data_IF_409979568308
#
_entry.id   IF_409979568308
#
_cell.length_a   1.000
_cell.length_b   1.000
_cell.length_c   1.000
_cell.angle_alpha   90.00
_cell.angle_beta   90.00
_cell.angle_gamma   90.00
#
_symmetry.space_group_name_H-M   'P 1'
#
loop_
_entity.id
_entity.type
_entity.pdbx_description
1 polymer ?
#
# COMPACT_ATOMS: atom_id res chain seq x y z
N UNK A 1 -5.43 -30.14 -22.37
CA UNK A 1 -4.84 -30.48 -21.48
C UNK A 1 -5.37 -29.36 -19.95
N UNK A 2 -5.78 -29.70 -19.42
CA UNK A 2 -5.54 -29.05 -18.19
C UNK A 2 -4.12 -28.26 -17.85
N UNK A 3 -4.38 -27.20 -17.42
CA UNK A 3 -3.09 -26.18 -16.53
C UNK A 3 -2.54 -26.90 -15.59
N UNK A 4 -1.93 -27.30 -14.71
CA UNK A 4 -1.59 -27.53 -13.42
C UNK A 4 -0.39 -27.24 -13.28
N UNK A 5 -0.48 -27.34 -11.58
CA UNK A 5 0.65 -26.36 -10.62
C UNK A 5 1.78 -27.27 -10.70
N UNK A 6 2.34 -27.29 -11.08
CA UNK A 6 3.91 -28.03 -10.99
C UNK A 6 4.93 -27.86 -9.94
N UNK A 7 5.59 -26.23 -9.52
CA UNK A 7 6.15 -26.19 -8.32
C UNK A 7 5.36 -25.06 -8.05
N UNK A 8 6.05 -24.26 -7.00
CA UNK A 8 5.89 -23.01 -6.59
C UNK A 8 7.22 -22.14 -5.60
N UNK A 9 7.92 -21.70 -6.16
CA UNK A 9 8.87 -21.01 -5.29
C UNK A 9 8.91 -19.27 -5.02
N UNK A 10 9.34 -19.11 -4.04
CA UNK A 10 9.80 -17.40 -3.55
C UNK A 10 11.02 -17.22 -3.99
N UNK A 11 11.06 -15.78 -4.27
CA UNK A 11 12.35 -15.65 -5.10
C UNK A 11 12.11 -13.93 -3.77
N UNK A 12 13.16 -14.00 -3.17
CA UNK A 12 13.53 -12.81 -2.11
C UNK A 12 14.64 -12.17 -3.01
N UNK A 13 14.09 -10.62 -3.03
CA UNK A 13 15.50 -9.70 -3.31
C UNK A 13 15.16 -8.25 -2.73
N UNK A 14 15.82 -7.65 -2.78
CA UNK A 14 15.91 -6.60 -1.99
C UNK A 14 17.19 -5.93 -2.69
N UNK A 15 16.31 -5.22 -4.10
CA UNK A 15 17.43 -4.33 -4.67
C UNK A 15 17.28 -2.90 -4.43
N UNK A 16 16.71 -2.53 -3.48
CA UNK A 16 16.66 -0.56 -3.18
C UNK A 16 16.41 -0.77 -1.76
N UNK A 17 17.33 -2.00 -1.02
CA UNK A 17 16.97 -2.02 0.46
C UNK A 17 16.08 -2.65 1.31
N UNK A 18 14.98 -2.72 0.69
CA UNK A 18 13.55 -2.92 1.07
C UNK A 18 13.30 -4.84 0.84
N UNK A 19 13.13 -5.61 1.46
CA UNK A 19 12.57 -6.84 1.55
C UNK A 19 11.39 -7.04 0.68
N UNK A 20 11.44 -7.63 -0.18
CA UNK A 20 10.69 -8.16 -1.26
C UNK A 20 10.46 -9.37 -1.63
N UNK A 21 9.50 -9.79 -1.42
CA UNK A 21 8.99 -11.82 -1.59
C UNK A 21 7.98 -11.77 -3.07
N UNK A 22 8.42 -12.23 -4.10
CA UNK A 22 8.28 -12.83 -5.48
C UNK A 22 8.18 -14.19 -5.82
N UNK A 23 6.26 -14.51 -5.59
CA UNK A 23 5.99 -16.18 -5.84
C UNK A 23 6.22 -16.31 -7.41
N UNK A 24 6.88 -17.15 -7.75
CA UNK A 24 6.55 -17.97 -8.90
C UNK A 24 6.19 -19.49 -9.10
N UNK A 25 5.02 -19.41 -9.86
CA UNK A 25 4.11 -20.62 -9.71
C UNK A 25 4.33 -20.82 -11.53
N UNK A 26 4.68 -22.25 -11.29
CA UNK A 26 5.12 -23.00 -12.50
C UNK A 26 3.97 -24.05 -13.05
N UNK A 27 4.05 -24.18 -14.50
CA UNK A 27 2.73 -24.83 -14.47
C UNK A 27 3.55 -26.33 -15.54
N UNK A 28 2.64 -27.14 -15.92
CA UNK A 28 2.63 -28.28 -17.11
C UNK A 28 3.31 -27.70 -18.34
N UNK A 29 2.76 -26.95 -18.78
CA UNK A 29 2.89 -25.83 -19.97
C UNK A 29 4.63 -25.77 -19.72
N UNK A 30 5.50 -25.98 -20.63
CA UNK A 30 6.98 -25.48 -20.94
C UNK A 30 6.62 -23.71 -20.89
N UNK A 31 7.19 -22.93 -20.48
CA UNK A 31 7.21 -21.32 -20.67
C UNK A 31 5.61 -20.72 -20.19
N UNK A 32 4.91 -21.30 -19.33
CA UNK A 32 3.52 -20.68 -18.61
C UNK A 32 4.66 -21.00 -17.26
N UNK A 33 4.43 -19.94 -16.99
CA UNK A 33 4.31 -19.62 -15.09
C UNK A 33 3.62 -18.24 -15.00
N UNK A 34 3.11 -17.76 -13.61
CA UNK A 34 2.77 -16.77 -12.94
C UNK A 34 3.74 -16.11 -11.96
N UNK A 35 3.59 -14.92 -11.81
CA UNK A 35 4.30 -14.47 -10.54
C UNK A 35 2.90 -13.23 -9.94
N UNK A 36 3.48 -13.09 -8.49
CA UNK A 36 2.93 -12.33 -7.73
C UNK A 36 3.66 -11.92 -6.45
N UNK A 37 2.93 -10.95 -5.96
CA UNK A 37 3.92 -10.16 -4.67
C UNK A 37 3.05 -11.11 -3.16
N UNK A 38 4.21 -11.27 -2.86
CA UNK A 38 3.84 -12.03 -1.63
C UNK A 38 4.64 -11.02 -0.60
N UNK A 39 4.78 -9.54 -0.62
CA UNK A 39 5.62 -8.61 0.42
C UNK A 39 5.39 -8.20 2.27
N UNK A 40 5.73 -9.29 2.71
CA UNK A 40 5.41 -8.58 4.20
C UNK A 40 6.86 -8.45 4.93
N UNK A 41 7.47 -6.97 3.86
CA UNK A 41 8.77 -6.79 4.38
C UNK A 41 9.46 -6.96 5.63
N UNK A 42 8.71 -6.75 6.64
CA UNK A 42 9.05 -7.10 8.09
C UNK A 42 8.93 -8.32 8.49
N UNK A 43 8.33 -9.31 8.06
CA UNK A 43 8.28 -10.73 8.08
C UNK A 43 8.53 -11.66 6.68
N UNK A 44 9.17 -11.29 5.87
CA UNK A 44 9.37 -11.87 4.88
C UNK A 44 9.57 -13.75 4.54
N UNK A 45 10.13 -14.02 6.02
CA UNK A 45 10.59 -15.17 5.91
C UNK A 45 9.05 -15.93 6.88
N UNK A 46 9.18 -15.42 7.22
CA UNK A 46 7.63 -16.16 8.08
C UNK A 46 6.78 -16.47 6.48
N UNK A 47 6.18 -15.57 6.02
CA UNK A 47 5.60 -15.75 4.72
C UNK A 47 6.20 -16.84 3.92
N UNK A 48 7.74 -16.77 3.35
CA UNK A 48 8.23 -17.31 2.05
C UNK A 48 8.53 -18.83 3.14
N UNK A 49 8.14 -19.37 4.17
CA UNK A 49 8.43 -20.78 4.59
C UNK A 49 6.93 -21.24 4.87
N UNK A 50 5.51 -20.26 4.97
CA UNK A 50 4.82 -20.71 4.68
C UNK A 50 4.16 -21.09 3.79
N UNK A 51 4.72 -20.05 2.18
CA UNK A 51 3.89 -20.39 1.20
C UNK A 51 4.68 -22.59 0.63
N UNK A 52 6.17 -22.09 1.04
CA UNK A 52 7.10 -23.56 0.66
C UNK A 52 6.64 -24.90 1.60
N UNK A 53 6.27 -24.54 2.67
CA UNK A 53 6.04 -25.78 3.66
C UNK A 53 4.68 -26.52 3.59
N UNK A 54 3.57 -24.79 3.19
CA UNK A 54 1.89 -25.26 3.35
C UNK A 54 1.92 -25.38 2.39
N UNK A 55 1.64 -24.40 1.76
CA UNK A 55 0.72 -23.88 0.41
C UNK A 55 1.11 -25.01 -0.76
N UNK A 56 2.43 -24.54 -0.95
CA UNK A 56 2.80 -25.30 -2.23
C UNK A 56 2.69 -27.23 -1.96
N UNK A 57 2.55 -27.70 -1.05
CA UNK A 57 2.11 -29.42 -1.25
C UNK A 57 1.06 -29.49 -1.29
N UNK A 58 -0.14 -28.35 -0.90
CA UNK A 58 -1.71 -28.59 -0.73
C UNK A 58 -2.13 -28.11 -2.80
N UNK A 59 -1.39 -27.56 -3.08
CA UNK A 59 -1.62 -26.95 -4.74
C UNK A 59 -0.92 -27.80 -5.73
N UNK A 60 -0.24 -28.70 -5.47
CA UNK A 60 0.51 -28.89 -6.05
C UNK A 60 -0.14 -30.17 -7.24
N UNK A 61 0.14 -29.93 -8.44
CA UNK A 61 -1.12 -30.88 -9.49
C UNK A 61 -2.65 -30.47 -9.63
N UNK A 62 -2.81 -29.37 -8.68
CA UNK A 62 -4.18 -28.86 -9.16
C UNK A 62 -4.24 -27.78 -10.07
N UNK A 63 -5.68 -27.65 -10.90
CA UNK A 63 -5.90 -26.63 -12.17
C UNK A 63 -5.73 -25.21 -11.82
N UNK A 64 -4.86 -25.22 -12.18
CA UNK A 64 -4.13 -23.49 -11.99
C UNK A 64 -5.36 -22.74 -12.74
N UNK A 65 -6.47 -23.39 -13.48
CA UNK A 65 -7.58 -21.79 -14.41
C UNK A 65 -8.46 -21.71 -12.58
N UNK A 66 -8.51 -22.52 -11.99
CA UNK A 66 -9.68 -22.41 -10.60
C UNK A 66 -9.56 -21.40 -9.62
N UNK A 67 -9.04 -20.24 -10.06
CA UNK A 67 -8.51 -19.10 -9.27
C UNK A 67 -9.29 -19.23 -8.10
N UNK A 68 -11.09 -19.09 -8.04
CA UNK A 68 -11.23 -18.98 -7.01
C UNK A 68 -11.88 -20.12 -5.55
N UNK A 69 -11.64 -21.16 -6.28
CA UNK A 69 -11.42 -22.44 -5.41
C UNK A 69 -10.14 -22.71 -5.00
N UNK A 70 -8.80 -22.13 -5.23
CA UNK A 70 -7.77 -22.37 -4.96
C UNK A 70 -7.33 -21.50 -3.62
N UNK A 71 -8.36 -20.09 -4.31
CA UNK A 71 -8.10 -18.98 -2.77
C UNK A 71 -8.99 -19.74 -1.58
N UNK A 72 -9.95 -19.58 -1.65
CA UNK A 72 -10.58 -20.59 -1.14
C UNK A 72 -10.07 -21.46 -0.27
N UNK A 73 -9.65 -22.22 -0.95
CA UNK A 73 -8.56 -23.72 -0.08
C UNK A 73 -7.29 -23.29 0.37
N UNK A 74 -6.87 -22.45 0.40
CA UNK A 74 -5.60 -21.63 0.58
C UNK A 74 -6.04 -20.56 2.27
N UNK A 75 -7.23 -20.24 1.87
CA UNK A 75 -8.13 -19.44 2.93
C UNK A 75 -8.04 -20.17 3.93
N UNK A 76 -9.31 -21.18 4.03
CA UNK A 76 -9.63 -22.14 4.72
C UNK A 76 -9.05 -23.31 5.50
N UNK A 77 -7.79 -23.50 4.45
CA UNK A 77 -6.71 -24.39 5.10
C UNK A 77 -6.19 -24.16 6.76
N UNK A 78 -5.61 -23.22 6.81
CA UNK A 78 -5.04 -22.49 7.83
C UNK A 78 -6.14 -22.67 9.31
N UNK A 79 -7.39 -22.84 9.19
CA UNK A 79 -8.35 -23.05 10.16
C UNK A 79 -8.63 -21.56 10.91
N UNK A 80 -8.01 -21.26 11.52
CA UNK A 80 -7.93 -19.93 11.77
C UNK A 80 -7.18 -18.78 11.03
N UNK A 81 -8.36 -18.38 10.27
CA UNK A 81 -7.68 -17.28 8.97
C UNK A 81 -7.45 -16.12 8.96
N UNK A 82 -7.28 -15.79 8.62
CA UNK A 82 -6.62 -13.69 8.36
C UNK A 82 -5.80 -13.77 8.87
N UNK A 83 -5.12 -12.19 8.57
CA UNK A 83 -3.72 -11.54 9.07
C UNK A 83 -2.84 -11.89 8.18
N UNK A 84 -1.58 -10.73 8.36
CA UNK A 84 -0.93 -10.11 7.12
C UNK A 84 -0.06 -11.24 6.89
N UNK A 85 0.70 -12.33 7.42
CA UNK A 85 1.26 -13.10 6.91
C UNK A 85 0.56 -14.15 6.19
N UNK A 86 -0.76 -14.48 6.54
CA UNK A 86 -1.32 -15.64 5.76
C UNK A 86 -2.33 -14.79 4.23
N UNK A 87 -2.46 -13.99 4.25
CA UNK A 87 -3.10 -12.80 3.39
C UNK A 87 -1.78 -12.65 2.95
N UNK A 88 -1.01 -12.26 2.74
CA UNK A 88 0.09 -12.10 2.34
C UNK A 88 0.69 -13.35 1.11
N UNK A 89 1.21 -14.59 1.80
CA UNK A 89 1.26 -15.90 1.30
C UNK A 89 0.23 -16.27 -0.22
N UNK A 90 -1.32 -16.13 0.58
CA UNK A 90 -2.45 -16.35 -0.41
C UNK A 90 -2.05 -15.43 -1.77
N UNK A 91 -1.57 -14.00 -1.19
CA UNK A 91 -1.80 -12.89 -2.68
C UNK A 91 -0.33 -13.24 -3.47
N UNK A 92 0.34 -13.51 -2.65
CA UNK A 92 1.56 -13.95 -4.26
C UNK A 92 1.14 -15.40 -5.04
N UNK A 93 0.60 -16.26 -4.54
CA UNK A 93 -0.26 -17.31 -5.41
C UNK A 93 -1.13 -16.52 -5.86
N UNK A 94 -2.01 -15.88 -5.78
CA UNK A 94 -3.30 -15.56 -6.18
C UNK A 94 -3.27 -14.84 -7.56
N UNK A 95 -2.15 -13.77 -7.19
CA UNK A 95 -2.06 -12.40 -8.26
C UNK A 95 -0.78 -13.35 -9.51
N UNK A 96 -0.69 -14.78 -9.24
CA UNK A 96 0.06 -15.70 -9.94
C UNK A 96 -0.54 -16.19 -10.95
N UNK A 97 -1.75 -17.03 -10.41
CA UNK A 97 -2.40 -17.82 -10.97
C UNK A 97 -3.22 -16.51 -11.88
N UNK A 98 -3.63 -15.11 -11.53
CA UNK A 98 -4.08 -14.64 -12.30
C UNK A 98 -3.62 -13.97 -13.69
N UNK A 99 -1.86 -13.74 -13.54
CA UNK A 99 -1.05 -13.75 -13.99
C UNK A 99 -1.58 -14.48 -15.48
N UNK A 100 -0.79 -15.90 -15.21
CA UNK A 100 -0.88 -17.36 -15.58
C UNK A 100 -2.87 -17.14 -16.54
N UNK A 101 -3.65 -16.62 -16.08
CA UNK A 101 -4.89 -16.72 -16.31
C UNK A 101 -4.50 -15.05 -17.71
N UNK A 102 -4.49 -14.39 -17.62
CA UNK A 102 -3.31 -13.32 -18.36
C UNK A 102 -3.30 -14.03 -19.69
N UNK A 103 -1.81 -14.34 -19.13
CA UNK A 103 -0.79 -14.87 -20.28
C UNK A 103 -1.55 -16.17 -21.09
N UNK A 104 -2.53 -16.88 -20.81
CA UNK A 104 -3.71 -17.89 -21.19
C UNK A 104 -4.27 -17.42 -22.15
N UNK A 105 -4.71 -16.48 -22.09
CA UNK A 105 -5.79 -15.66 -22.46
C UNK A 105 -5.27 -14.70 -23.50
N UNK A 106 -3.84 -14.72 -23.64
CA UNK A 106 -3.13 -13.60 -24.14
C UNK A 106 -3.89 -12.08 -24.08
N UNK A 107 -4.35 -11.82 -22.87
CA UNK A 107 -4.68 -10.16 -22.31
C UNK A 107 -3.98 -9.53 -21.45
N UNK A 108 -4.05 -8.54 -21.07
CA UNK A 108 -3.65 -7.90 -19.85
C UNK A 108 -4.83 -7.95 -18.68
N UNK A 109 -4.83 -7.91 -17.32
CA UNK A 109 -5.43 -8.57 -16.47
C UNK A 109 -6.53 -7.42 -16.55
N UNK A 110 -6.79 -6.34 -17.00
CA UNK A 110 -7.62 -5.29 -16.98
C UNK A 110 -8.73 -5.44 -17.90
N UNK A 111 -8.00 -6.23 -19.00
CA UNK A 111 -8.88 -6.47 -20.17
C UNK A 111 -10.23 -7.48 -19.53
N UNK A 112 -9.39 -9.12 -18.69
CA UNK A 112 -10.56 -10.01 -18.36
C UNK A 112 -11.18 -9.42 -16.91
N UNK A 113 -10.90 -8.04 -16.42
CA UNK A 113 -11.66 -7.29 -15.70
C UNK A 113 -12.56 -6.59 -15.98
N UNK A 114 -12.91 -6.49 -17.50
CA UNK A 114 -13.98 -5.81 -18.23
C UNK A 114 -13.87 -4.72 -19.11
N UNK A 115 -12.53 -4.64 -19.10
CA UNK A 115 -11.62 -3.06 -20.07
C UNK A 115 -11.76 -2.11 -19.27
N UNK A 116 -10.87 -0.98 -20.11
CA UNK A 116 -10.46 -0.08 -19.62
C UNK A 116 -12.02 1.44 -19.39
N UNK A 117 -11.81 1.81 -18.53
CA UNK A 117 -12.38 2.68 -18.50
C UNK A 117 -12.06 4.46 -17.78
N UNK A 118 -10.77 4.68 -18.27
CA UNK A 118 -10.27 5.09 -18.05
C UNK A 118 -8.63 4.93 -18.84
N UNK A 119 -8.02 5.67 -19.47
CA UNK A 119 -6.35 5.75 -20.51
C UNK A 119 -5.30 5.30 -19.38
N UNK A 120 -5.24 6.27 -18.18
CA UNK A 120 -4.44 6.56 -17.28
C UNK A 120 -4.58 6.71 -15.68
N UNK A 121 -3.62 6.24 -14.64
CA UNK A 121 -4.33 5.82 -13.29
C UNK A 121 -3.03 7.38 -12.54
N UNK A 122 -3.75 8.50 -12.52
CA UNK A 122 -3.71 9.92 -11.57
C UNK A 122 -2.97 9.25 -9.95
N UNK A 123 -2.06 9.50 -9.77
CA UNK A 123 -1.54 8.75 -8.62
C UNK A 123 -1.11 10.04 -7.41
N UNK A 124 -0.90 9.81 -6.16
CA UNK A 124 -0.31 10.65 -5.61
C UNK A 124 0.96 10.88 -4.83
N UNK A 125 1.77 11.36 -4.54
CA UNK A 125 2.93 10.90 -4.15
C UNK A 125 3.84 11.95 -2.61
N UNK A 126 4.14 10.93 -1.61
CA UNK A 126 4.61 11.66 -0.32
C UNK A 126 5.43 12.85 -0.37
N UNK A 127 5.28 14.47 0.00
CA UNK A 127 5.91 14.84 0.05
C UNK A 127 6.48 15.30 1.42
N UNK A 128 7.83 15.20 1.59
CA UNK A 128 8.32 15.36 2.74
C UNK A 128 9.65 16.57 3.15
N UNK A 129 9.58 17.39 3.89
CA UNK A 129 10.67 18.03 4.49
C UNK A 129 10.70 18.41 5.31
N UNK A 130 12.38 19.08 6.05
CA UNK A 130 12.68 18.85 7.54
C UNK A 130 11.74 20.40 8.00
N UNK A 131 11.63 21.54 6.89
CA UNK A 131 10.48 22.36 7.00
C UNK A 131 9.41 22.90 5.95
N UNK A 132 8.81 23.71 6.51
CA UNK A 132 7.83 24.45 5.33
C UNK A 132 8.26 24.63 3.44
N UNK A 133 9.48 25.36 3.83
CA UNK A 133 9.92 25.59 2.47
C UNK A 133 10.77 24.85 1.85
N UNK A 134 11.36 23.92 2.30
CA UNK A 134 11.66 22.40 1.92
C UNK A 134 10.10 21.09 1.22
N UNK A 135 9.44 21.64 1.99
CA UNK A 135 8.21 21.09 1.41
C UNK A 135 7.39 21.79 0.17
N UNK A 136 7.41 22.75 0.18
CA UNK A 136 6.98 23.76 -0.55
C UNK A 136 7.61 23.94 -1.70
N UNK A 137 8.92 23.42 -1.86
CA UNK A 137 10.00 23.18 -3.01
C UNK A 137 10.10 22.09 -3.60
N UNK A 138 9.34 20.85 -2.56
CA UNK A 138 9.01 19.47 -3.30
C UNK A 138 7.58 19.26 -4.06
N UNK A 139 6.63 20.10 -3.27
CA UNK A 139 5.70 20.10 -4.12
C UNK A 139 5.47 20.93 -5.53
N UNK A 140 6.87 21.60 -5.43
CA UNK A 140 6.32 22.70 -7.08
C UNK A 140 7.45 21.62 -7.92
N UNK A 141 8.41 20.61 -7.34
CA UNK A 141 9.04 19.33 -8.22
C UNK A 141 8.17 18.51 -8.71
N UNK A 142 7.24 18.59 -7.63
CA UNK A 142 6.19 16.92 -8.27
C UNK A 142 5.30 17.34 -9.37
N UNK A 143 4.64 19.32 -9.06
CA UNK A 143 3.98 20.01 -9.85
C UNK A 143 4.62 19.95 -11.54
N UNK A 144 5.95 20.26 -11.02
CA UNK A 144 6.28 20.06 -12.83
C UNK A 144 6.39 19.23 -13.39
N UNK A 145 6.41 17.78 -12.95
CA UNK A 145 6.21 16.52 -13.37
C UNK A 145 4.82 16.22 -13.28
N UNK A 146 3.66 16.80 -13.03
CA UNK A 146 2.14 16.92 -13.71
C UNK A 146 1.73 16.39 -12.55
N UNK A 147 2.17 15.93 -11.52
CA UNK A 147 1.39 15.41 -10.42
C UNK A 147 0.62 16.16 -9.48
N UNK A 148 -0.70 16.13 -9.62
CA UNK A 148 -1.67 16.84 -8.95
C UNK A 148 -2.10 16.29 -7.30
N UNK A 149 -1.75 15.64 -6.87
CA UNK A 149 -2.13 14.99 -5.64
C UNK A 149 -0.75 14.88 -4.29
N UNK A 150 -0.51 15.28 -3.51
CA UNK A 150 0.44 15.70 -2.75
C UNK A 150 0.20 15.03 -1.27
N UNK A 151 0.50 14.53 -0.25
CA UNK A 151 0.68 13.60 0.93
C UNK A 151 1.80 14.74 1.52
N UNK A 152 1.12 15.30 2.48
CA UNK A 152 2.00 16.28 3.22
C UNK A 152 2.16 16.14 4.14
N UNK A 153 4.04 15.76 4.83
CA UNK A 153 4.12 16.09 6.29
C UNK A 153 5.27 16.58 6.69
N UNK A 154 5.64 16.84 7.47
CA UNK A 154 6.88 18.17 7.95
C UNK A 154 7.56 17.01 9.35
N UNK A 155 9.12 16.92 8.87
CA UNK A 155 10.00 16.03 9.79
C UNK A 155 9.63 14.45 10.24
N UNK A 156 8.49 13.59 8.96
CA UNK A 156 8.48 12.69 9.45
C UNK A 156 6.99 12.37 10.16
N UNK A 157 6.90 11.33 10.60
CA UNK A 157 5.69 10.77 11.22
C UNK A 157 5.67 11.52 12.68
N UNK A 158 4.91 12.38 13.17
CA UNK A 158 5.03 12.75 14.69
C UNK A 158 6.03 14.07 14.66
N UNK A 159 6.87 14.57 13.57
CA UNK A 159 7.22 15.67 13.35
C UNK A 159 8.64 16.11 14.66
N UNK A 160 8.92 14.60 14.90
CA UNK A 160 9.77 14.85 16.07
C UNK A 160 11.19 13.76 15.46
N UNK A 161 12.71 14.39 14.72
CA UNK A 161 13.68 13.74 14.75
C UNK A 161 13.66 12.20 14.91
N UNK A 162 13.66 11.02 14.01
CA UNK A 162 14.06 10.13 14.62
C UNK A 162 14.86 9.54 15.87
N UNK A 163 15.05 8.96 16.78
CA UNK A 163 16.22 9.08 17.52
C UNK A 163 15.87 9.49 18.66
N UNK A 164 15.39 10.41 18.53
CA UNK A 164 15.77 11.28 19.89
C UNK A 164 14.60 11.43 21.25
N UNK A 165 15.19 11.09 21.85
CA UNK A 165 14.46 10.98 23.25
C UNK A 165 14.09 12.75 23.72
N UNK A 166 13.34 12.87 23.70
CA UNK A 166 13.05 14.27 24.29
C UNK A 166 13.88 15.01 26.01
N UNK A 167 14.10 15.56 26.48
CA UNK A 167 14.30 16.34 27.63
C UNK A 167 13.71 16.03 28.68
N UNK A 168 12.36 16.09 27.97
CA UNK A 168 10.88 15.95 29.18
C UNK A 168 10.48 14.32 29.51
N UNK A 169 11.34 13.15 28.89
CA UNK A 169 11.22 11.97 29.03
C UNK A 169 11.40 11.61 30.57
N UNK A 170 10.35 11.11 31.20
CA UNK A 170 10.87 10.03 32.24
C UNK A 170 12.09 9.79 32.57
N UNK A 171 12.07 9.82 33.91
CA UNK A 171 14.09 8.86 34.27
C UNK A 171 13.57 7.40 33.98
N UNK A 172 14.66 7.33 33.05
CA UNK A 172 14.96 5.59 32.44
C UNK A 172 13.89 5.30 31.74
N UNK A 173 13.55 6.11 31.01
CA UNK A 173 12.67 5.97 29.72
C UNK A 173 13.57 5.28 28.63
N UNK A 174 13.14 4.53 27.51
CA UNK A 174 14.17 4.32 26.68
C UNK A 174 14.02 5.25 25.89
N UNK A 175 15.24 5.12 25.00
CA UNK A 175 15.58 5.74 23.30
C UNK A 175 14.53 5.39 22.48
N UNK A 176 14.40 6.62 21.56
CA UNK A 176 13.89 6.62 20.85
C UNK A 176 12.39 7.69 20.72
N UNK A 177 11.56 7.24 19.64
CA UNK A 177 10.89 8.35 19.15
C UNK A 177 9.89 8.74 19.52
N UNK A 178 9.48 9.76 20.45
CA UNK A 178 8.78 10.46 20.90
C UNK A 178 7.31 11.53 20.14
N UNK A 179 5.86 10.98 20.66
CA UNK A 179 4.92 11.56 20.07
C UNK A 179 4.52 12.32 20.75
N UNK A 180 4.25 13.83 20.51
CA UNK A 180 3.49 15.12 21.06
C UNK A 180 2.10 14.96 20.57
N UNK A 181 1.46 14.05 20.76
CA UNK A 181 -0.04 14.23 19.70
C UNK A 181 -0.55 15.70 19.74
N UNK A 182 -0.49 16.87 20.93
CA UNK A 182 -1.29 17.72 21.02
C UNK A 182 -0.43 18.90 19.72
N UNK A 183 1.18 18.83 20.30
CA UNK A 183 1.99 19.40 19.17
C UNK A 183 1.72 19.20 17.69
N UNK A 184 1.61 17.91 17.61
CA UNK A 184 1.37 17.72 15.95
C UNK A 184 0.15 17.78 15.57
N UNK A 185 -1.17 18.13 16.16
CA UNK A 185 -2.41 18.66 15.53
C UNK A 185 -1.73 19.88 15.47
N UNK A 186 -1.35 20.94 16.39
CA UNK A 186 -1.16 22.07 15.89
C UNK A 186 -0.58 22.75 14.91
N UNK A 187 0.68 21.85 14.55
CA UNK A 187 1.89 22.10 13.81
C UNK A 187 1.43 21.45 12.64
N UNK A 188 0.56 20.07 12.44
CA UNK A 188 -0.48 19.85 11.14
C UNK A 188 -0.73 21.17 10.80
N UNK A 189 -1.86 21.62 11.31
CA UNK A 189 -3.00 22.72 10.74
C UNK A 189 -2.09 23.97 10.50
N UNK A 190 -1.05 24.18 10.86
CA UNK A 190 -0.33 25.21 10.84
C UNK A 190 0.67 25.00 9.43
N UNK A 191 0.96 23.94 9.71
CA UNK A 191 1.38 23.61 7.98
C UNK A 191 0.90 23.44 6.46
N UNK A 192 -0.43 23.44 7.29
CA UNK A 192 -1.50 22.92 6.00
C UNK A 192 -1.93 24.61 5.28
N UNK A 193 -1.96 25.31 6.72
CA UNK A 193 -2.29 26.52 6.51
C UNK A 193 -1.13 27.26 5.35
N UNK A 194 -0.04 27.23 6.07
CA UNK A 194 1.37 27.82 5.04
C UNK A 194 1.29 26.98 4.23
N UNK A 195 0.95 25.83 3.54
CA UNK A 195 1.31 25.65 2.26
C UNK A 195 -0.22 26.38 1.20
N UNK A 196 -1.32 26.32 1.85
CA UNK A 196 -2.43 26.99 0.92
C UNK A 196 -2.20 28.49 0.79
N UNK A 197 -1.58 29.16 1.53
CA UNK A 197 -1.23 30.44 1.57
C UNK A 197 -0.13 30.79 0.43
N UNK A 198 0.69 29.78 0.49
CA UNK A 198 1.69 29.94 -0.84
C UNK A 198 1.56 28.86 -2.24
N UNK A 199 0.79 27.80 -2.18
CA UNK A 199 0.01 27.31 -3.37
C UNK A 199 -1.34 27.45 -4.22
N UNK A 200 -2.37 28.01 -2.93
CA UNK A 200 -3.07 28.14 -3.33
C UNK A 200 -3.97 26.62 -3.36
N UNK A 201 -5.24 26.76 -4.35
CA UNK A 201 -5.79 24.99 -4.66
C UNK A 201 -5.91 24.39 -5.62
N UNK A 202 -5.11 24.96 -6.51
CA UNK A 202 -4.78 24.26 -7.89
C UNK A 202 -4.18 22.58 -7.13
N UNK A 203 -3.63 22.34 -6.33
CA UNK A 203 -3.17 21.09 -5.89
C UNK A 203 -4.43 20.22 -4.96
N UNK A 204 -4.70 19.05 -5.00
CA UNK A 204 -5.09 17.97 -4.17
C UNK A 204 -4.24 17.94 -2.91
N UNK A 205 -4.39 18.30 -1.61
CA UNK A 205 -3.77 17.62 -0.42
C UNK A 205 -4.16 16.61 0.13
N UNK A 206 -3.12 15.82 0.54
CA UNK A 206 -3.94 14.39 1.23
C UNK A 206 -2.70 14.47 3.08
N UNK A 207 -3.34 14.34 3.76
CA UNK A 207 -2.46 14.10 5.36
C UNK A 207 -2.74 12.60 5.81
N UNK A 208 -2.09 12.15 6.09
CA UNK A 208 -1.91 10.74 6.52
C UNK A 208 -1.69 10.55 7.98
N UNK A 209 -2.09 10.44 8.78
CA UNK A 209 -2.75 10.90 10.67
C UNK A 209 -1.74 9.63 10.51
N UNK A 210 -2.27 8.35 10.13
CA UNK A 210 -0.96 7.06 10.40
C UNK A 210 -1.77 6.13 11.97
N UNK A 211 -2.80 6.55 12.13
CA UNK A 211 -3.19 6.00 13.25
C UNK A 211 -2.55 6.61 14.61
N UNK A 212 -1.91 7.69 14.80
CA UNK A 212 -0.97 7.86 16.26
C UNK A 212 -1.76 8.84 17.03
N UNK A 213 -2.79 9.18 16.57
CA UNK A 213 -3.31 9.90 17.55
C UNK A 213 -4.87 9.15 18.15
N UNK A 214 -5.53 9.87 19.53
CA UNK A 214 -6.40 9.46 19.96
C UNK A 214 -7.63 9.59 19.16
N UNK A 215 -8.73 8.84 19.26
CA UNK A 215 -9.87 8.83 18.52
C UNK A 215 -10.66 10.38 18.30
N UNK A 216 -10.23 10.78 19.70
CA UNK A 216 -11.00 12.12 19.98
C UNK A 216 -10.49 13.54 19.73
N UNK A 217 -8.71 13.30 19.48
CA UNK A 217 -8.12 14.14 18.73
C UNK A 217 -7.91 14.12 17.62
N UNK A 218 -8.67 12.72 16.62
CA UNK A 218 -8.22 12.62 15.03
C UNK A 218 -9.41 13.38 14.93
N UNK A 219 -10.57 13.25 15.60
CA UNK A 219 -11.84 14.67 15.51
C UNK A 219 -11.26 15.64 15.44
N UNK A 220 -10.49 16.38 16.32
CA UNK A 220 -10.33 17.60 16.63
C UNK A 220 -9.48 17.71 15.39
N UNK A 221 -7.83 17.25 14.71
CA UNK A 221 -7.47 17.70 13.78
C UNK A 221 -8.68 17.68 12.58
N UNK A 222 -9.04 16.56 12.23
CA UNK A 222 -10.04 16.68 10.98
C UNK A 222 -11.27 17.69 11.16
N UNK A 223 -11.63 18.27 12.52
CA UNK A 223 -12.11 19.44 12.14
C UNK A 223 -11.35 21.00 11.72
N UNK A 224 -10.13 21.27 12.33
CA UNK A 224 -9.18 21.91 12.00
C UNK A 224 -8.42 22.06 10.62
N UNK A 225 -8.53 20.62 9.69
CA UNK A 225 -8.44 20.38 8.76
C UNK A 225 -9.25 21.23 7.88
N UNK A 226 -10.50 20.78 7.99
CA UNK A 226 -12.15 21.65 7.23
C UNK A 226 -11.50 22.55 6.03
N UNK A 227 -11.04 23.87 6.70
CA UNK A 227 -10.60 25.09 6.23
C UNK A 227 -9.72 25.07 4.56
N UNK A 228 -9.01 23.85 4.56
CA UNK A 228 -7.78 23.31 3.90
C UNK A 228 -8.23 22.56 2.60
N UNK A 229 -9.69 22.07 2.57
CA UNK A 229 -9.85 21.67 1.25
C UNK A 229 -9.03 20.15 1.25
N UNK A 230 -8.90 19.28 2.18
CA UNK A 230 -8.27 18.59 1.88
C UNK A 230 -8.54 17.31 0.44
N UNK A 231 -8.14 16.74 -0.16
CA UNK A 231 -8.98 15.04 -0.71
C UNK A 231 -9.33 14.29 -0.18
N UNK A 232 -8.35 13.91 1.22
CA UNK A 232 -8.81 13.11 1.83
C UNK A 232 -7.53 13.32 3.15
N UNK A 233 -8.50 12.86 4.37
CA UNK A 233 -7.54 12.28 5.49
C UNK A 233 -7.41 11.05 6.25
N UNK A 234 -6.39 10.87 5.87
CA UNK A 234 -5.77 9.34 5.77
C UNK A 234 -5.68 9.04 7.11
N UNK A 235 -6.02 7.36 6.97
CA UNK A 235 -5.94 6.50 8.54
C UNK A 235 -6.36 7.50 9.72
N UNK A 236 -7.30 7.89 10.46
CA UNK A 236 -7.39 8.98 11.22
C UNK A 236 -7.18 8.08 12.32
N UNK A 237 -8.05 7.14 12.73
CA UNK A 237 -8.19 6.44 13.46
C UNK A 237 -7.57 4.83 14.01
N UNK A 238 -7.04 4.36 14.74
CA UNK A 238 -6.47 2.51 14.75
C UNK A 238 -7.74 1.98 14.10
N UNK A 239 -6.99 0.82 13.39
CA UNK A 239 -7.68 -0.27 12.96
C UNK A 239 -8.78 -0.88 14.31
N UNK A 240 -8.35 -1.16 15.60
CA UNK A 240 -9.05 -1.42 16.53
C UNK A 240 -10.25 -0.59 17.37
N UNK A 241 -10.14 0.72 16.43
CA UNK A 241 -10.73 1.57 17.36
C UNK A 241 -11.85 2.37 16.10
N UNK A 242 -12.21 1.82 14.69
CA UNK A 242 -12.85 2.06 13.82
C UNK A 242 -14.06 2.35 14.10
N UNK A 243 -14.45 2.04 15.09
CA UNK A 243 -15.88 2.89 15.20
C UNK A 243 -16.43 4.20 15.69
N UNK A 244 -15.40 4.82 15.85
CA UNK A 244 -14.95 6.22 15.77
C UNK A 244 -15.51 6.76 15.24
N UNK A 245 -15.36 6.39 13.96
CA UNK A 245 -15.40 6.80 12.58
C UNK A 245 -17.22 7.15 12.41
N UNK A 246 -17.87 7.13 13.04
CA UNK A 246 -18.90 7.30 13.43
C UNK A 246 -19.33 8.55 14.06
N UNK A 247 -18.25 8.99 15.19
CA UNK A 247 -18.44 10.03 16.01
C UNK A 247 -18.05 11.17 14.85
N UNK A 248 -16.96 10.84 14.22
CA UNK A 248 -16.06 11.60 13.11
C UNK A 248 -16.72 12.02 12.17
N UNK A 249 -17.62 11.08 11.82
CA UNK A 249 -18.57 11.44 10.59
C UNK A 249 -19.62 12.68 10.94
N UNK A 250 -20.47 12.65 12.72
CA UNK A 250 -21.03 13.22 12.86
C UNK A 250 -20.51 15.19 12.53
N UNK A 251 -19.57 15.24 12.93
CA UNK A 251 -18.76 16.50 13.22
C UNK A 251 -17.54 17.08 12.06
N UNK A 252 -17.42 16.58 11.09
CA UNK A 252 -16.34 16.92 10.03
C UNK A 252 -16.94 16.52 8.68
N UNK A 253 -17.17 17.17 7.78
CA UNK A 253 -17.22 16.89 6.33
C UNK A 253 -16.34 16.51 5.66
N UNK A 254 -14.94 16.35 6.23
CA UNK A 254 -13.44 16.07 5.42
C UNK A 254 -13.99 14.68 4.83
N UNK A 255 -13.19 13.99 3.97
CA UNK A 255 -13.28 12.75 3.20
C UNK A 255 -12.21 12.35 3.75
N UNK A 256 -12.62 11.06 4.06
CA UNK A 256 -11.77 9.89 5.24
C UNK A 256 -11.19 8.83 4.04
N UNK A 257 -10.29 8.46 4.35
CA UNK A 257 -9.56 7.10 3.73
C UNK A 257 -8.94 6.24 4.79
N UNK A 258 -9.49 5.22 4.90
CA UNK A 258 -8.92 4.23 6.29
C UNK A 258 -8.75 3.10 5.35
N UNK A 259 -7.62 2.28 6.06
CA UNK A 259 -7.71 0.78 5.57
C UNK A 259 -6.32 0.11 5.19
N UNK A 260 -5.09 1.04 5.35
CA UNK A 260 -3.86 0.09 5.19
C UNK A 260 -3.80 -1.02 5.79
N UNK A 261 -3.77 -1.15 7.13
CA UNK A 261 -4.34 -2.03 8.21
C UNK A 261 -4.92 -3.29 8.08
N UNK A 262 -6.25 -3.09 6.98
CA UNK A 262 -6.79 -4.44 7.23
C UNK A 262 -6.56 -5.43 6.29
N UNK A 263 -7.32 -6.45 6.82
CA UNK A 263 -6.80 -7.87 6.84
C UNK A 263 -8.16 -8.71 6.30
N UNK A 264 -9.50 -8.25 6.69
CA UNK A 264 -10.48 -9.30 6.54
C UNK A 264 -11.96 -8.66 5.87
N UNK A 265 -13.02 -8.90 5.52
CA UNK A 265 -14.07 -7.86 5.08
C UNK A 265 -14.99 -7.57 6.48
N UNK A 266 -14.70 -8.28 7.61
CA UNK A 266 -15.24 -7.67 8.79
C UNK A 266 -14.48 -6.42 9.42
N UNK A 267 -13.63 -5.80 8.67
CA UNK A 267 -13.16 -4.97 9.58
C UNK A 267 -13.48 -3.31 8.22
N UNK A 268 -13.74 -3.83 7.37
CA UNK A 268 -14.46 -2.74 6.07
C UNK A 268 -15.88 -2.78 5.85
N UNK A 269 -16.51 -4.18 5.77
CA UNK A 269 -18.27 -3.76 5.48
C UNK A 269 -18.99 -2.73 6.03
N UNK A 270 -19.07 -2.76 7.51
CA UNK A 270 -19.97 -1.79 8.08
C UNK A 270 -19.35 -0.50 7.61
N UNK A 271 -18.55 -0.20 7.82
CA UNK A 271 -17.63 1.25 7.10
C UNK A 271 -18.27 1.78 5.66
N UNK A 272 -18.03 0.72 5.04
CA UNK A 272 -18.54 1.20 3.48
C UNK A 272 -19.63 1.32 3.01
N UNK A 273 -20.94 0.06 3.90
CA UNK A 273 -22.38 -0.23 3.88
C UNK A 273 -22.85 0.95 4.78
N UNK A 274 -22.19 1.65 5.68
CA UNK A 274 -22.74 2.97 6.39
C UNK A 274 -21.92 4.73 5.92
N UNK A 275 -21.24 4.16 5.00
CA UNK A 275 -20.99 5.22 4.26
C UNK A 275 -20.29 6.28 5.49
N UNK A 276 -19.33 5.54 5.90
CA UNK A 276 -18.36 6.44 7.47
C UNK A 276 -16.96 6.46 6.55
N UNK A 277 -16.34 6.31 5.36
CA UNK A 277 -15.25 6.17 4.84
C UNK A 277 -15.40 6.49 3.61
N UNK A 278 -14.66 7.24 2.69
CA UNK A 278 -14.99 7.72 1.51
C UNK A 278 -14.21 6.95 0.31
N UNK A 279 -12.96 7.08 0.69
CA UNK A 279 -12.32 6.23 0.26
C UNK A 279 -12.06 4.43 1.25
N UNK A 280 -12.03 3.43 0.40
CA UNK A 280 -11.06 2.41 1.33
C UNK A 280 -9.81 2.43 0.55
N UNK A 281 -8.63 1.65 1.56
CA UNK A 281 -7.57 1.93 1.14
C UNK A 281 -6.38 0.71 1.55
N UNK A 282 -7.08 -0.40 1.14
CA UNK A 282 -6.25 -1.43 1.41
C UNK A 282 -4.95 -1.88 0.72
N UNK A 283 -4.16 -2.42 1.57
CA UNK A 283 -3.10 -3.33 0.81
C UNK A 283 -3.23 -4.31 0.26
N UNK A 284 -3.50 -4.53 -1.17
CA UNK A 284 -3.87 -5.63 -2.00
C UNK A 284 -3.03 -7.05 -1.94
N UNK A 285 -2.06 -7.08 -1.09
CA UNK A 285 -1.10 -8.21 -0.95
C UNK A 285 -1.79 -8.52 0.79
N UNK A 286 -2.60 -7.41 1.65
CA UNK A 286 -2.60 -7.91 3.13
C UNK A 286 -3.99 -8.21 3.30
N UNK A 287 -4.54 -8.23 2.34
CA UNK A 287 -6.21 -8.84 2.25
C UNK A 287 -6.19 -9.89 1.58
N UNK A 288 -5.20 -10.18 0.76
CA UNK A 288 -4.60 -11.92 -0.02
C UNK A 288 -4.68 -11.55 -1.49
N UNK A 289 -4.84 -10.84 -2.21
CA UNK A 289 -4.46 -10.63 -3.58
C UNK A 289 -5.97 -9.76 -4.32
N UNK A 290 -5.70 -9.81 -5.97
CA UNK A 290 -6.29 -9.90 -6.69
C UNK A 290 -7.77 -10.14 -6.34
N UNK A 291 -8.49 -11.63 -6.08
CA UNK A 291 -9.57 -12.47 -6.09
C UNK A 291 -10.07 -11.36 -4.78
N UNK A 292 -9.88 -11.07 -3.73
CA UNK A 292 -10.54 -10.33 -2.60
C UNK A 292 -10.54 -8.71 -2.86
N UNK A 293 -9.45 -8.36 -3.75
CA UNK A 293 -9.59 -7.04 -4.07
C UNK A 293 -10.63 -6.61 -4.88
N UNK A 294 -10.95 -7.67 -6.00
CA UNK A 294 -11.64 -7.32 -7.00
C UNK A 294 -12.99 -7.39 -6.42
N UNK A 295 -13.60 -7.90 -5.32
CA UNK A 295 -14.70 -8.14 -4.34
C UNK A 295 -15.06 -6.66 -4.11
N UNK A 296 -13.96 -6.53 -3.24
CA UNK A 296 -14.33 -5.33 -2.18
C UNK A 296 -14.33 -3.89 -3.38
N UNK A 297 -13.60 -3.73 -3.95
CA UNK A 297 -13.82 -2.62 -5.49
C UNK A 297 -15.58 -2.68 -5.66
N UNK A 298 -16.15 -3.98 -6.02
CA UNK A 298 -17.27 -3.96 -6.89
C UNK A 298 -18.08 -3.99 -5.07
N UNK A 299 -17.84 -4.42 -4.26
CA UNK A 299 -19.09 -3.84 -3.03
C UNK A 299 -18.58 -2.54 -2.29
N UNK A 300 -17.34 -1.54 -2.87
CA UNK A 300 -17.68 -0.67 -2.29
C UNK A 300 -17.85 0.64 -3.35
N UNK A 301 -18.20 0.21 -4.62
CA UNK A 301 -18.77 0.63 -5.92
C UNK A 301 -20.19 1.17 -5.39
N UNK A 302 -20.88 0.01 -4.82
CA UNK A 302 -22.62 0.06 -4.34
C UNK A 302 -22.97 0.75 -2.90
N UNK A 303 -21.76 1.51 -2.93
CA UNK A 303 -22.24 2.55 -1.52
C UNK A 303 -21.89 3.73 -2.13
N UNK A 304 -21.12 3.81 -2.91
CA UNK A 304 -20.27 5.02 -3.40
C UNK A 304 -18.67 5.02 -2.91
N UNK A 305 -18.50 4.31 -2.14
CA UNK A 305 -16.99 4.48 -1.95
C UNK A 305 -16.01 4.35 -2.88
N UNK A 306 -14.91 4.86 -2.76
CA UNK A 306 -14.22 5.14 -3.70
C UNK A 306 -12.89 4.10 -3.93
N UNK A 307 -12.01 3.73 -4.48
CA UNK A 307 -10.58 2.91 -4.43
C UNK A 307 -9.44 3.94 -3.83
N UNK A 308 -8.77 3.87 -3.03
CA UNK A 308 -7.28 4.35 -3.25
C UNK A 308 -6.37 3.81 -2.46
N UNK A 309 -5.86 2.34 -3.15
CA UNK A 309 -5.29 1.46 -2.82
C UNK A 309 -3.87 1.59 -2.40
N UNK A 310 -3.56 1.27 -0.98
CA UNK A 310 -2.08 1.63 -0.34
C UNK A 310 -1.07 0.93 -1.30
N UNK A 311 0.00 1.49 -1.76
CA UNK A 311 1.04 1.27 -2.75
C UNK A 311 2.08 1.92 -2.35
N UNK A 312 2.64 1.55 -0.99
CA UNK A 312 4.02 1.77 -0.67
C UNK A 312 5.34 1.23 -1.33
N UNK A 313 6.30 1.85 -0.63
CA UNK A 313 7.84 1.35 -1.55
C UNK A 313 7.85 -0.14 -0.89
N UNK A 314 7.30 -0.57 0.29
CA UNK A 314 7.40 -1.61 0.64
C UNK A 314 6.74 -2.84 -0.13
N UNK A 315 6.30 -2.71 -1.34
CA UNK A 315 5.25 -3.73 -2.30
C UNK A 315 6.09 -4.13 -3.13
N UNK A 316 5.99 -5.16 -4.17
CA UNK A 316 6.53 -5.41 -5.39
C UNK A 316 6.30 -4.76 -6.23
N UNK A 317 6.55 -4.53 -7.45
CA UNK A 317 6.27 -3.82 -8.73
C UNK A 317 4.92 -4.78 -9.15
N UNK A 318 4.92 -6.15 -9.03
CA UNK A 318 3.97 -6.87 -9.02
C UNK A 318 2.35 -6.90 -8.56
N UNK A 319 2.43 -5.99 -7.64
CA UNK A 319 1.17 -5.66 -6.47
C UNK A 319 0.91 -3.99 -6.70
N UNK A 320 1.89 -3.23 -7.19
CA UNK A 320 1.67 -2.01 -8.08
C UNK A 320 0.96 -2.11 -9.67
N UNK A 321 1.56 -3.61 -10.12
CA UNK A 321 0.90 -3.49 -11.38
C UNK A 321 -0.59 -3.78 -11.51
N UNK A 322 -0.86 -5.22 -10.57
CA UNK A 322 -2.04 -5.17 -10.00
C UNK A 322 -3.33 -4.22 -9.75
N UNK A 323 -2.68 -3.31 -8.59
CA UNK A 323 -3.49 -2.74 -8.53
C UNK A 323 -3.97 -1.41 -9.84
N UNK A 324 -3.05 -1.08 -10.62
CA UNK A 324 -3.28 -0.15 -12.00
C UNK A 324 -3.86 -1.12 -12.95
N UNK A 325 -4.22 -2.46 -12.68
CA UNK A 325 -5.25 -3.29 -13.97
C UNK A 325 -6.21 -3.13 -13.25
N UNK A 326 -6.36 -3.36 -11.93
CA UNK A 326 -8.20 -2.78 -11.11
C UNK A 326 -8.33 -1.60 -11.32
N UNK A 327 -7.73 -0.61 -11.05
CA UNK A 327 -7.89 0.83 -10.98
C UNK A 327 -8.44 0.86 -12.95
N UNK A 328 -7.41 0.52 -13.62
CA UNK A 328 -8.01 0.41 -15.47
C UNK A 328 -9.34 0.56 -15.24
N UNK A 329 -10.08 -1.02 -14.50
CA UNK A 329 -11.44 -1.18 -14.58
C UNK A 329 -12.01 -1.11 -13.75
N UNK A 330 -11.55 0.29 -12.26
CA UNK A 330 -12.93 0.25 -11.61
C UNK A 330 -13.71 1.78 -11.92
N UNK A 331 -14.66 1.46 -11.87
CA UNK A 331 -15.49 3.10 -12.18
C UNK A 331 -15.60 4.12 -10.71
N UNK A 332 -15.05 3.44 -9.83
CA UNK A 332 -15.00 3.98 -8.38
C UNK A 332 -13.76 4.60 -8.05
N UNK A 333 -12.71 4.15 -8.69
CA UNK A 333 -11.43 4.39 -8.60
C UNK A 333 -11.20 6.02 -8.12
N UNK A 334 -10.39 6.82 -7.04
CA UNK A 334 -10.04 7.97 -6.75
C UNK A 334 -8.33 8.39 -7.35
N UNK A 335 -7.61 7.77 -6.62
CA UNK A 335 -6.19 7.68 -6.64
C UNK A 335 -5.31 6.89 -6.37
N UNK A 336 -4.36 6.63 -6.71
CA UNK A 336 -3.47 5.46 -6.59
C UNK A 336 -2.25 6.07 -6.18
N UNK A 337 -2.33 5.59 -5.00
CA UNK A 337 -1.04 5.64 -4.21
C UNK A 337 0.27 4.90 -4.97
N UNK A 338 1.60 5.78 -5.34
CA UNK A 338 2.58 5.90 -6.50
C UNK A 338 3.87 6.10 -5.11
N UNK A 339 4.51 4.92 -4.58
CA UNK A 339 5.92 5.02 -3.62
C UNK A 339 7.02 3.82 -4.45
N UNK A 340 8.29 4.17 -4.51
CA UNK A 340 8.94 3.55 -4.71
C UNK A 340 9.31 2.69 -6.08
N UNK A 341 8.89 3.01 -6.78
CA UNK A 341 8.93 2.54 -8.22
C UNK A 341 9.92 3.26 -9.24
N UNK A 342 10.10 5.00 -8.71
CA UNK A 342 10.38 5.97 -9.78
C UNK A 342 11.62 6.95 -9.33
N UNK A 343 12.61 6.75 -9.90
CA UNK A 343 13.67 7.63 -9.55
C UNK A 343 12.97 8.95 -10.29
N UNK A 344 13.55 10.88 -9.37
CA UNK A 344 14.31 10.31 -8.14
C UNK A 344 13.10 10.81 -6.70
N UNK A 345 13.19 9.81 -6.03
CA UNK A 345 12.19 10.33 -4.64
C UNK A 345 12.80 10.94 -3.82
N UNK A 346 11.87 12.17 -4.15
CA UNK A 346 12.24 13.29 -3.37
C UNK A 346 11.69 13.33 -1.51
N UNK A 347 11.54 11.94 -1.52
CA UNK A 347 10.63 11.47 -0.07
C UNK A 347 12.33 11.22 0.58
N UNK A 348 12.33 12.08 1.75
CA UNK A 348 13.78 11.77 2.66
C UNK A 348 13.64 10.66 3.41
N UNK A 349 12.85 9.40 2.67
CA UNK A 349 12.50 7.65 3.41
C UNK A 349 14.13 7.57 2.86
N UNK A 350 15.22 7.11 3.60
CA UNK A 350 16.80 6.45 3.20
C UNK A 350 16.29 5.27 2.66
N UNK A 351 16.09 5.16 1.39
CA UNK A 351 16.15 4.46 0.07
C UNK A 351 17.88 3.81 0.48
N UNK A 352 18.41 2.92 1.11
CA UNK A 352 19.53 2.71 0.71
C UNK A 352 19.60 1.34 -0.36
N UNK A 353 19.77 2.20 -1.69
CA UNK A 353 20.42 1.51 -2.77
C UNK A 353 19.92 2.30 -3.89
N UNK A 354 20.96 1.65 -5.17
CA UNK A 354 20.49 2.99 -6.07
C UNK A 354 19.16 2.52 -6.82
N UNK A 355 18.65 3.82 -7.29
CA UNK A 355 17.20 3.73 -7.45
C UNK A 355 16.92 2.52 -9.34
N UNK A 356 18.55 2.67 -9.38
CA UNK A 356 18.17 1.95 -11.05
C UNK A 356 18.05 0.64 -10.87
N UNK A 357 18.66 -0.24 -9.29
CA UNK A 357 18.80 -1.79 -9.22
C UNK A 357 17.20 -1.96 -9.49
N UNK A 358 15.93 -1.87 -8.77
CA UNK A 358 14.88 -2.14 -8.98
C UNK A 358 14.31 -2.36 -10.44
N UNK A 359 14.73 -1.56 -11.78
CA UNK A 359 14.77 -1.69 -12.69
C UNK A 359 15.74 -2.83 -13.73
N UNK A 360 16.75 -2.60 -12.79
CA UNK A 360 17.43 -4.24 -13.37
C UNK A 360 16.59 -5.45 -12.77
N UNK A 361 15.98 -5.58 -11.88
CA UNK A 361 15.61 -6.56 -11.50
C UNK A 361 14.28 -6.79 -12.02
N UNK A 362 13.26 -6.26 -12.39
CA UNK A 362 12.24 -5.96 -12.65
C UNK A 362 11.86 -5.56 -14.05
N UNK A 363 11.00 -6.36 -14.77
CA UNK A 363 11.05 -5.55 -16.13
C UNK A 363 9.29 -5.40 -16.88
N UNK A 364 9.08 -4.35 -17.39
CA UNK A 364 8.06 -4.51 -17.72
C UNK A 364 7.40 -3.33 -16.74
N UNK A 365 7.55 -2.28 -16.06
CA UNK A 365 7.40 -1.71 -15.25
C UNK A 365 5.76 -1.04 -15.80
N UNK A 366 4.72 -0.63 -15.01
CA UNK A 366 4.26 0.02 -15.48
C UNK A 366 5.02 1.81 -15.98
N UNK A 367 3.94 2.68 -16.79
CA UNK A 367 4.54 3.78 -17.11
C UNK A 367 4.48 4.86 -16.67
N UNK A 368 5.09 5.73 -15.87
CA UNK A 368 4.74 7.35 -15.62
C UNK A 368 4.63 8.43 -16.53
N UNK A 369 4.00 8.69 -16.65
CA UNK A 369 3.69 10.44 -17.68
C UNK A 369 3.01 11.14 -17.14
N UNK A 370 3.43 12.53 -16.27
CA UNK A 370 2.59 13.75 -16.34
C UNK A 370 1.76 13.77 -15.39
N UNK A 371 2.28 12.79 -14.14
CA UNK A 371 1.36 12.63 -13.11
C UNK A 371 0.28 11.04 -13.18
N UNK A 372 0.51 10.60 -14.34
CA UNK A 372 -0.60 9.39 -14.61
C UNK A 372 0.55 8.59 -14.59
N UNK A 373 0.00 6.98 -14.44
CA UNK A 373 0.70 5.67 -14.87
C UNK A 373 -0.02 4.89 -15.36
N UNK A 374 0.60 4.31 -15.99
CA UNK A 374 0.25 3.32 -17.64
C UNK A 374 0.42 2.04 -17.39
N UNK A 375 -0.46 1.23 -17.83
CA UNK A 375 -0.02 0.00 -17.62
C UNK A 375 0.67 -0.38 -18.93
N UNK A 376 1.15 -1.80 -19.01
CA UNK A 376 1.73 -2.08 -20.48
C UNK A 376 0.44 -3.18 -20.99
N UNK A 377 0.69 -3.11 -22.71
CA UNK A 377 -0.69 -4.20 -22.89
C UNK A 377 -0.11 -5.62 -23.22
N UNK A 378 0.68 -6.25 -22.15
CA UNK A 378 1.45 -7.00 -22.15
C UNK A 378 0.47 -8.12 -21.49
N UNK A 379 0.26 -9.54 -22.11
CA UNK A 379 -0.65 -10.52 -21.22
C UNK A 379 -0.15 -10.67 -19.99
N UNK A 380 -1.38 -11.34 -18.70
CA UNK A 380 -1.36 -10.88 -17.67
C UNK A 380 -0.75 -9.75 -16.93
N UNK A 381 0.22 -9.69 -15.89
CA UNK A 381 0.64 -8.33 -14.88
C UNK A 381 1.13 -7.45 -15.83
N UNK A 382 1.61 -8.18 -16.91
CA UNK A 382 2.64 -7.41 -17.93
C UNK A 382 4.35 -7.34 -17.04
N UNK A 383 4.24 -7.84 -16.05
CA UNK A 383 5.79 -7.51 -14.93
C UNK A 383 6.56 -8.82 -15.00
N UNK A 384 7.51 -8.78 -15.47
CA UNK A 384 8.80 -10.17 -15.31
C UNK A 384 10.09 -9.62 -14.11
N UNK A 385 10.21 -10.81 -13.37
CA UNK A 385 11.69 -10.37 -12.93
C UNK A 385 12.62 -11.22 -13.34
N UNK A 386 14.05 -10.44 -13.43
CA UNK A 386 15.38 -11.17 -13.67
C UNK A 386 15.49 -11.84 -12.57
N UNK A 387 15.61 -13.01 -12.38
CA UNK A 387 16.44 -13.96 -11.64
C UNK A 387 18.10 -13.60 -10.79
N UNK A 388 18.31 -13.59 -12.10
CA UNK A 388 19.76 -13.49 -11.84
C UNK A 388 20.03 -12.30 -11.22
N UNK A 389 19.24 -10.91 -12.46
CA UNK A 389 19.76 -9.97 -11.08
C UNK A 389 19.17 -9.63 -9.88
N UNK A 390 17.74 -10.11 -9.27
CA UNK A 390 17.52 -10.32 -8.33
C UNK A 390 18.49 -11.01 -7.49
N UNK A 391 19.01 -12.19 -7.15
CA UNK A 391 19.91 -12.59 -6.83
C UNK A 391 21.45 -11.89 -6.37
N UNK A 392 21.45 -10.55 -6.80
CA UNK A 392 22.55 -9.74 -6.36
C UNK A 392 22.23 -9.14 -5.27
N UNK A 393 20.68 -8.83 -4.99
CA UNK A 393 20.31 -8.11 -3.74
C UNK A 393 19.51 -8.84 -2.56
N UNK A 394 20.47 -9.56 -2.17
CA UNK A 394 19.61 -11.02 -0.89
C UNK A 394 18.99 -10.01 0.09
N UNK A 395 17.91 -10.52 0.12
CA UNK A 395 17.48 -9.90 1.49
C UNK A 395 18.10 -9.81 2.95
N UNK A 396 17.69 -8.72 3.84
CA UNK A 396 18.38 -9.57 5.14
C UNK A 396 17.08 -9.34 6.30
N UNK A 397 17.39 -9.77 6.93
CA UNK A 397 16.30 -10.09 8.91
C UNK A 397 16.95 -8.68 9.36
N UNK A 398 15.68 -8.19 9.44
CA UNK A 398 15.73 -7.01 9.94
C UNK A 398 14.54 -6.50 11.23
N UNK A 399 15.51 -6.01 12.02
CA UNK A 399 14.02 -5.85 13.00
C UNK A 399 13.44 -3.99 13.04
N UNK A 400 12.24 -4.19 12.98
CA UNK A 400 11.24 -2.92 12.71
C UNK A 400 11.70 -1.91 14.47
N UNK A 401 12.24 -0.65 14.17
CA UNK A 401 12.37 0.12 15.34
C UNK A 401 11.45 1.25 15.22
N UNK A 402 10.82 1.60 14.19
CA UNK A 402 10.34 2.68 13.47
C UNK A 402 8.89 2.61 14.19
N UNK A 403 8.02 1.27 14.38
CA UNK A 403 7.36 1.22 15.00
C UNK A 403 7.27 0.99 16.58
N UNK A 404 8.01 1.84 17.58
CA UNK A 404 8.20 1.70 18.77
C UNK A 404 8.37 3.10 19.42
N UNK A 405 7.05 3.75 18.56
CA UNK A 405 6.80 5.42 19.10
C UNK A 405 6.53 5.03 20.49
N UNK A 406 6.69 6.44 21.01
CA UNK A 406 6.09 6.27 22.79
C UNK A 406 5.56 7.82 22.87
N UNK A 407 4.86 7.61 24.00
CA UNK A 407 4.22 9.36 24.11
C UNK A 407 4.77 9.93 25.19
N UNK A 408 4.75 11.02 25.42
CA UNK A 408 5.72 11.83 26.22
C UNK A 408 6.04 11.22 27.92
N UNK A 409 5.04 10.17 28.65
CA UNK A 409 5.52 9.53 29.60
C UNK A 409 5.78 8.14 29.34
N UNK A 410 6.75 7.71 28.14
CA UNK A 410 7.43 7.07 28.13
C UNK A 410 6.46 5.65 27.78
N UNK A 411 5.07 5.04 27.24
CA UNK A 411 4.60 4.11 27.36
C UNK A 411 4.31 3.95 25.97
N UNK A 412 4.23 2.76 25.29
CA UNK A 412 4.19 2.60 23.56
C UNK A 412 2.84 3.07 23.12
N UNK A 413 3.13 3.92 21.94
CA UNK A 413 1.89 4.40 20.76
C UNK A 413 1.62 3.43 19.42
N UNK A 414 1.10 3.33 19.31
CA UNK A 414 0.93 3.40 17.65
C UNK A 414 1.69 3.85 17.07
N UNK A 415 2.15 2.77 15.80
CA UNK A 415 3.23 3.70 14.92
C UNK A 415 2.92 5.04 13.91
#
# INVERSE_FOLDING_TARGET
MSVKIQDIRVICTAPEGINLDVVRVETNQPGLYGLGCATFAYRHLTVKHLIEEYLKPLLLGRDAENIEELWQLMHQNGYWRNGPIENNAISGIDMALWDIKGKMANMPLYQLFGGKVREGIPVYRHVDGKDIVEICENIQRFQEMGITHLRCQCGGYGGAPYGQTPGTAPRGAHDGMYLDSRKYIRDTVKLFGEIRDRIGYDMELVHDVHERVAPVEAIKLAKELEPFDLFFLEDPVPLEQTNWLRNMREQTSIPIAQGELFNNPREWKSLIAEQLIDFIRVHISQIGGITPARKLQIFAEQFGVRTAWHGPGDMSPLAHAANIHIDLAAPNFGVQEWSGIEPPNFVIQDLKGPHGALLEVFKGLPEFDKGYVYANDKPGLGVDIDEKEAAKYPCEKTITTWTQTRLRDGSLQTP
#
